data_IF_435630640290
#
_entry.id   IF_435630640290
#
_cell.length_a   1.000
_cell.length_b   1.000
_cell.length_c   1.000
_cell.angle_alpha   90.00
_cell.angle_beta   90.00
_cell.angle_gamma   90.00
#
_symmetry.space_group_name_H-M   'P 1'
#
loop_
_entity.id
_entity.type
_entity.pdbx_description
1 polymer ?
#
# COMPACT_ATOMS: atom_id res chain seq x y z
N UNK A 1 -6.06 -0.87 26.33
CA UNK A 1 -6.73 -1.56 24.97
C UNK A 1 -5.67 -0.60 24.13
N UNK A 2 -5.55 -1.71 23.32
CA UNK A 2 -5.05 -1.75 21.92
C UNK A 2 -5.71 -1.21 20.85
N UNK A 3 -5.45 0.25 20.22
CA UNK A 3 -6.71 0.48 19.45
C UNK A 3 -6.26 0.03 17.83
N UNK A 4 -7.66 -0.32 17.44
CA UNK A 4 -7.50 -1.38 15.73
C UNK A 4 -7.26 -0.15 14.82
N UNK A 5 -6.50 -0.44 13.93
CA UNK A 5 -6.19 0.26 12.61
C UNK A 5 -7.70 0.66 11.81
N UNK A 6 -8.65 0.40 11.69
CA UNK A 6 -10.04 0.93 11.30
C UNK A 6 -10.74 1.97 12.15
N UNK A 7 -9.98 1.81 13.33
CA UNK A 7 -10.62 2.94 14.47
C UNK A 7 -9.97 3.96 14.33
N UNK A 8 -8.40 3.98 14.06
CA UNK A 8 -7.77 5.17 14.00
C UNK A 8 -8.05 5.61 12.77
N UNK A 9 -8.37 5.31 11.85
CA UNK A 9 -8.50 6.15 10.29
C UNK A 9 -9.58 6.72 10.62
N UNK A 10 -10.56 6.25 10.88
CA UNK A 10 -12.19 7.25 11.58
C UNK A 10 -12.00 8.03 12.40
N UNK A 11 -10.78 7.65 13.56
CA UNK A 11 -10.52 8.82 14.34
C UNK A 11 -9.88 10.34 13.74
N UNK A 12 -9.04 10.02 12.70
CA UNK A 12 -7.87 10.59 11.70
C UNK A 12 -9.02 11.36 10.97
N UNK A 13 -9.85 10.77 10.36
CA UNK A 13 -10.63 11.35 9.34
C UNK A 13 -11.31 12.47 9.96
N UNK A 14 -12.47 11.63 11.48
CA UNK A 14 -12.91 12.67 12.06
C UNK A 14 -12.22 14.13 12.75
N UNK A 15 -10.89 13.65 12.97
CA UNK A 15 -9.98 14.71 13.45
C UNK A 15 -9.73 15.74 12.14
N UNK A 16 -9.33 14.94 11.11
CA UNK A 16 -9.27 16.24 9.75
C UNK A 16 -10.60 17.11 9.71
N UNK A 17 -11.54 16.33 9.62
CA UNK A 17 -12.92 17.28 8.97
C UNK A 17 -13.42 18.03 9.97
N UNK A 18 -13.03 18.21 11.83
CA UNK A 18 -13.00 19.10 12.65
C UNK A 18 -12.01 20.09 12.20
N UNK A 19 -10.76 19.75 12.04
CA UNK A 19 -9.71 20.99 11.85
C UNK A 19 -10.31 21.77 10.30
N UNK A 20 -10.75 21.14 9.62
CA UNK A 20 -10.70 21.42 8.26
C UNK A 20 -12.00 22.64 8.70
N UNK A 21 -13.25 22.33 9.14
CA UNK A 21 -14.21 23.31 9.41
C UNK A 21 -13.67 24.43 10.47
N UNK A 22 -12.90 23.99 11.77
CA UNK A 22 -12.32 25.29 11.98
C UNK A 22 -11.30 26.07 11.45
N UNK A 23 -10.72 25.69 10.51
CA UNK A 23 -10.03 26.43 8.75
C UNK A 23 -10.76 27.13 8.50
N UNK A 24 -11.76 26.62 7.86
CA UNK A 24 -12.54 27.28 6.99
C UNK A 24 -13.13 28.90 7.72
N UNK A 25 -14.22 27.84 9.22
CA UNK A 25 -15.01 29.14 9.94
C UNK A 25 -14.14 30.43 10.60
N UNK A 26 -12.56 30.50 10.67
CA UNK A 26 -11.71 31.51 10.64
C UNK A 26 -11.14 32.53 9.40
N UNK A 27 -12.08 31.94 8.47
CA UNK A 27 -11.62 32.96 7.22
C UNK A 27 -12.79 33.88 6.84
N UNK A 28 -13.94 33.50 7.47
CA UNK A 28 -15.66 34.16 6.59
C UNK A 28 -15.81 35.43 8.24
N UNK A 29 -14.97 35.70 9.25
CA UNK A 29 -15.05 37.08 10.21
C UNK A 29 -14.90 36.36 11.92
N UNK A 30 -14.94 37.45 12.23
CA UNK A 30 -14.38 37.48 13.68
C UNK A 30 -15.63 37.02 14.78
N UNK A 31 -15.97 36.16 14.86
CA UNK A 31 -16.74 35.20 15.94
C UNK A 31 -16.50 33.79 17.00
N UNK A 32 -16.52 33.55 18.18
CA UNK A 32 -17.08 32.67 18.48
C UNK A 32 -16.45 31.22 18.25
N UNK A 33 -15.12 30.64 18.03
CA UNK A 33 -14.65 29.74 18.26
C UNK A 33 -14.05 29.41 19.85
N UNK A 34 -14.21 28.60 20.44
CA UNK A 34 -13.14 28.55 22.28
C UNK A 34 -11.66 29.17 21.35
N UNK A 35 -11.09 29.84 22.73
CA UNK A 35 -9.94 30.19 22.25
C UNK A 35 -8.97 29.41 21.60
N UNK A 36 -8.46 29.99 20.28
CA UNK A 36 -7.78 29.13 19.26
C UNK A 36 -6.18 29.29 20.35
N UNK A 37 -5.74 30.13 21.49
CA UNK A 37 -4.19 29.65 22.41
C UNK A 37 -4.24 28.46 22.79
N UNK A 38 -5.34 27.70 23.40
CA UNK A 38 -5.79 26.15 23.48
C UNK A 38 -5.45 25.23 22.53
N UNK A 39 -6.61 24.89 20.95
CA UNK A 39 -6.20 24.17 19.95
C UNK A 39 -5.01 24.06 19.18
N UNK A 40 -4.03 24.52 19.44
CA UNK A 40 -2.65 24.95 19.08
C UNK A 40 -2.02 23.41 19.48
N UNK A 41 -2.12 23.43 20.75
CA UNK A 41 -1.13 22.40 21.31
C UNK A 41 -1.69 20.89 21.63
N UNK A 42 -2.85 21.40 21.88
CA UNK A 42 -3.80 20.29 22.18
C UNK A 42 -3.95 19.42 20.36
N UNK A 43 -3.84 20.18 19.91
CA UNK A 43 -4.56 19.06 18.70
C UNK A 43 -2.66 18.58 17.89
N UNK A 44 -1.71 18.73 18.16
CA UNK A 44 -0.42 18.96 17.72
C UNK A 44 -0.26 17.33 18.78
N UNK A 45 -0.38 17.38 19.98
CA UNK A 45 -0.70 16.19 21.11
C UNK A 45 -1.58 15.58 20.91
N UNK A 46 -2.72 15.55 20.45
CA UNK A 46 -3.84 14.41 19.45
C UNK A 46 -2.89 13.80 18.32
N UNK A 47 -2.82 15.01 17.33
CA UNK A 47 -1.85 14.00 16.60
C UNK A 47 -0.46 13.23 16.67
N UNK A 48 0.27 13.42 17.51
CA UNK A 48 1.49 13.01 17.73
C UNK A 48 0.48 11.37 18.49
N UNK A 49 -0.13 11.56 19.33
CA UNK A 49 -1.01 10.47 20.26
C UNK A 49 -1.65 9.22 18.85
N UNK A 50 -1.92 10.34 18.10
CA UNK A 50 -2.31 9.17 16.59
C UNK A 50 -1.45 8.55 15.93
N UNK A 51 -0.16 9.32 15.67
CA UNK A 51 1.17 8.93 15.34
C UNK A 51 1.42 7.51 16.00
N UNK A 52 1.54 8.00 17.57
CA UNK A 52 2.27 6.75 18.00
C UNK A 52 1.55 5.65 17.90
N UNK A 53 0.15 5.82 17.76
CA UNK A 53 -1.00 4.38 17.81
C UNK A 53 -0.61 3.70 16.39
N UNK A 54 -0.31 4.80 15.73
CA UNK A 54 -0.42 4.27 14.28
C UNK A 54 0.87 3.23 14.20
N UNK A 55 2.01 3.85 14.72
CA UNK A 55 3.68 2.97 14.42
C UNK A 55 3.20 2.23 15.49
N UNK A 56 2.38 1.56 16.82
CA UNK A 56 2.65 0.96 17.49
C UNK A 56 1.94 -0.08 16.49
N UNK A 57 0.85 -0.44 15.53
CA UNK A 57 -0.55 -0.59 14.51
C UNK A 57 0.01 -1.15 13.14
N UNK A 58 0.84 -0.30 12.82
CA UNK A 58 1.12 -0.61 11.28
C UNK A 58 2.77 -0.83 11.39
N UNK A 59 3.51 -2.04 10.55
CA UNK A 59 4.23 -1.94 10.32
C UNK A 59 4.55 -1.26 8.67
N UNK A 60 3.98 -0.61 8.28
CA UNK A 60 4.72 0.15 7.16
C UNK A 60 5.41 0.99 7.05
N UNK A 61 6.83 0.86 6.44
CA UNK A 61 7.93 1.71 6.77
C UNK A 61 7.96 3.54 6.70
N UNK A 62 6.59 3.90 5.95
CA UNK A 62 6.27 4.91 5.41
C UNK A 62 5.83 5.84 6.60
N UNK A 63 4.89 4.70 7.62
CA UNK A 63 4.35 5.39 9.18
C UNK A 63 5.69 5.19 9.76
N UNK A 64 6.46 4.49 9.27
CA UNK A 64 7.55 4.57 10.65
C UNK A 64 8.47 5.73 10.67
N UNK A 65 9.05 6.12 9.46
CA UNK A 65 9.36 7.29 9.26
C UNK A 65 8.77 8.35 9.02
N UNK A 66 7.57 8.47 9.52
CA UNK A 66 6.59 9.69 9.47
C UNK A 66 7.00 10.25 10.72
N UNK A 67 7.65 12.05 10.73
CA UNK A 67 8.12 12.72 12.08
C UNK A 67 6.98 13.44 13.16
N UNK A 68 7.08 13.85 14.08
CA UNK A 68 5.78 14.07 14.89
C UNK A 68 5.99 15.87 14.54
N UNK A 69 5.06 16.26 14.69
CA UNK A 69 4.63 17.76 14.23
C UNK A 69 4.85 17.89 16.34
N UNK A 70 6.32 19.38 15.49
CA UNK A 70 6.89 20.14 16.93
C UNK A 70 5.89 21.14 17.42
N UNK A 71 5.63 21.17 18.55
CA UNK A 71 4.95 21.81 19.64
C UNK A 71 5.11 23.56 19.07
N UNK A 72 4.31 24.38 19.61
CA UNK A 72 4.53 26.07 18.92
C UNK A 72 5.53 26.42 19.95
N UNK A 73 6.60 26.88 19.76
CA UNK A 73 7.70 27.43 20.45
C UNK A 73 6.85 28.90 21.35
N UNK A 74 7.07 29.11 22.42
CA UNK A 74 6.24 30.00 23.05
C UNK A 74 6.14 31.29 22.23
N UNK A 75 5.32 31.59 21.54
CA UNK A 75 4.87 32.84 20.72
C UNK A 75 4.67 33.94 22.02
N UNK A 76 4.97 34.97 22.68
CA UNK A 76 4.93 35.90 23.12
C UNK A 76 3.68 36.43 22.68
N UNK A 77 2.50 36.45 23.52
CA UNK A 77 1.48 36.96 22.94
C UNK A 77 1.53 38.34 22.24
N UNK A 78 1.68 39.08 21.03
CA UNK A 78 1.54 40.53 20.99
C UNK A 78 0.23 40.54 20.44
N UNK A 79 -0.79 40.91 21.32
CA UNK A 79 -2.27 40.88 20.74
C UNK A 79 -2.21 42.34 19.52
N UNK A 80 -1.55 41.32 18.81
CA UNK A 80 -1.76 42.13 17.44
C UNK A 80 -2.28 41.82 16.29
N UNK A 81 -4.34 41.98 16.75
CA UNK A 81 -5.71 41.64 15.98
C UNK A 81 -5.02 42.14 14.10
N UNK A 82 -3.85 42.69 14.02
CA UNK A 82 -4.18 43.27 12.32
C UNK A 82 -3.32 42.74 11.72
N UNK A 83 -2.59 41.22 11.90
CA UNK A 83 -1.94 40.12 11.30
C UNK A 83 -3.65 39.23 10.59
N UNK A 84 -2.99 39.78 9.29
CA UNK A 84 -4.20 38.51 7.98
C UNK A 84 -4.08 37.28 8.32
N UNK A 85 -5.32 36.54 8.48
CA UNK A 85 -5.50 35.31 9.08
C UNK A 85 -4.86 34.52 8.20
N UNK A 86 -3.97 34.58 7.72
CA UNK A 86 -2.97 33.11 7.10
C UNK A 86 -1.22 33.47 7.62
N UNK A 87 -0.85 34.88 8.52
CA UNK A 87 -0.17 35.14 9.25
C UNK A 87 0.07 34.50 10.77
N UNK A 88 -0.97 34.36 11.07
CA UNK A 88 -1.03 34.27 12.40
C UNK A 88 -0.24 32.76 12.95
N UNK A 89 1.20 32.56 13.50
CA UNK A 89 1.83 31.02 13.58
C UNK A 89 1.01 30.23 13.85
N UNK A 90 -0.33 30.24 14.83
CA UNK A 90 -1.10 29.22 15.41
C UNK A 90 -2.12 28.77 14.18
N UNK A 91 -1.99 29.49 12.96
CA UNK A 91 -3.39 29.02 11.83
C UNK A 91 -2.34 28.27 11.53
N UNK A 92 -1.16 28.53 11.12
CA UNK A 92 -0.15 28.10 10.36
C UNK A 92 0.05 26.24 10.91
N UNK A 93 0.43 26.43 12.04
CA UNK A 93 0.35 25.05 12.80
C UNK A 93 -0.83 24.26 12.76
N UNK A 94 -2.35 24.89 12.44
CA UNK A 94 -2.99 24.02 12.47
C UNK A 94 -3.69 23.41 10.74
N UNK A 95 -3.46 24.54 10.18
CA UNK A 95 -2.93 23.78 8.48
C UNK A 95 -1.72 22.56 8.76
N UNK A 96 -0.76 23.06 9.53
CA UNK A 96 0.69 21.85 9.21
C UNK A 96 -0.10 20.41 10.03
N UNK A 97 -0.63 20.63 11.19
CA UNK A 97 -1.43 18.96 11.44
C UNK A 97 -2.44 18.56 10.68
N UNK A 98 -3.41 19.66 10.06
CA UNK A 98 -4.14 19.15 9.14
C UNK A 98 -4.06 18.16 8.30
N UNK A 99 -2.69 19.04 7.43
CA UNK A 99 -1.73 17.96 6.08
C UNK A 99 -1.44 16.55 6.96
N UNK A 100 -0.60 16.57 8.06
CA UNK A 100 0.41 15.66 8.37
C UNK A 100 -0.46 14.80 8.80
N UNK A 101 -1.96 14.64 9.27
CA UNK A 101 -3.18 13.93 9.45
C UNK A 101 -3.62 13.60 8.52
N UNK A 102 -4.06 14.17 7.69
CA UNK A 102 -4.22 13.84 6.03
C UNK A 102 -3.45 12.63 5.86
N UNK A 103 -1.92 13.24 5.40
CA UNK A 103 -0.85 12.11 5.02
C UNK A 103 -1.31 10.62 6.09
N UNK A 104 -1.57 10.79 7.94
CA UNK A 104 -1.00 9.72 8.09
C UNK A 104 -2.48 8.96 7.76
N UNK A 105 -3.71 9.45 7.56
CA UNK A 105 -4.62 8.77 7.50
C UNK A 105 -4.85 7.94 5.88
N UNK A 106 -3.71 8.60 4.47
CA UNK A 106 -3.52 8.20 3.33
C UNK A 106 -3.08 6.96 3.42
N UNK A 107 -1.74 6.72 4.23
CA UNK A 107 -0.85 6.02 4.25
C UNK A 107 -1.50 4.73 5.26
N UNK A 108 -2.16 5.29 6.05
CA UNK A 108 -2.75 4.01 6.87
C UNK A 108 -3.92 3.37 5.91
N UNK A 109 -4.69 3.95 5.58
CA UNK A 109 -5.44 3.57 4.68
C UNK A 109 -5.24 3.01 2.82
N UNK A 110 -3.88 3.80 2.67
CA UNK A 110 -3.27 2.82 1.84
C UNK A 110 -2.17 1.74 2.14
N UNK A 111 -2.48 1.03 3.59
CA UNK A 111 -1.76 0.32 4.28
C UNK A 111 -3.00 -1.12 4.00
N UNK A 112 -3.94 -0.45 4.51
CA UNK A 112 -5.20 -1.51 4.49
C UNK A 112 -5.55 -1.99 3.04
N UNK A 113 -6.23 -0.15 2.51
CA UNK A 113 -5.87 -1.21 0.81
C UNK A 113 -4.85 -2.13 0.60
N UNK A 114 -3.42 -2.12 0.52
CA UNK A 114 -2.39 -2.88 0.44
C UNK A 114 -2.35 -4.40 1.36
N UNK A 115 -2.88 -4.11 2.01
CA UNK A 115 -3.34 -5.73 2.78
C UNK A 115 -4.17 -6.48 2.15
N UNK A 116 -4.91 -5.60 1.03
CA UNK A 116 -6.22 -6.82 0.37
C UNK A 116 -5.75 -6.64 -1.07
N UNK A 117 -4.11 -5.97 -2.01
CA UNK A 117 -4.28 -5.84 -2.93
C UNK A 117 -2.45 -6.02 -3.22
N UNK A 118 -1.58 -6.25 -1.94
CA UNK A 118 -0.15 -6.67 -2.14
C UNK A 118 0.21 -7.79 -2.85
N UNK A 119 -0.56 -8.79 -2.68
CA UNK A 119 0.11 -10.01 -3.45
C UNK A 119 -0.47 -10.18 -5.07
N UNK A 120 -1.37 -9.23 -5.32
CA UNK A 120 -1.96 -8.54 -6.25
C UNK A 120 -0.57 -8.02 -7.46
N UNK A 121 -0.09 -6.82 -6.82
CA UNK A 121 1.12 -5.97 -7.48
C UNK A 121 1.92 -6.41 -7.26
N UNK A 122 2.57 -7.57 -6.40
CA UNK A 122 3.85 -8.20 -6.56
C UNK A 122 3.83 -9.00 -7.45
N UNK A 123 3.07 -10.09 -7.63
CA UNK A 123 3.07 -11.29 -8.47
C UNK A 123 3.01 -10.77 -9.70
N UNK A 124 2.30 -9.62 -10.05
CA UNK A 124 2.47 -9.24 -11.11
C UNK A 124 3.48 -8.00 -11.86
N UNK A 125 4.27 -7.74 -10.60
CA UNK A 125 5.84 -7.32 -10.89
C UNK A 125 6.56 -7.99 -11.17
N UNK A 126 6.84 -9.63 -10.14
CA UNK A 126 7.87 -10.71 -10.27
C UNK A 126 7.13 -11.45 -11.93
N UNK A 127 5.61 -11.52 -12.15
CA UNK A 127 5.89 -11.76 -13.38
C UNK A 127 6.21 -11.08 -14.43
N UNK A 128 6.44 -9.95 -14.33
CA UNK A 128 7.53 -8.86 -15.64
C UNK A 128 8.88 -8.92 -15.27
N UNK A 129 9.31 -9.38 -14.15
CA UNK A 129 10.99 -9.61 -13.80
C UNK A 129 10.93 -11.02 -14.53
N UNK A 130 10.60 -11.96 -14.30
CA UNK A 130 10.53 -13.63 -14.98
C UNK A 130 10.68 -13.41 -16.40
N UNK A 131 9.35 -12.68 -17.04
CA UNK A 131 9.56 -12.64 -18.49
C UNK A 131 10.73 -11.94 -18.97
N UNK A 132 11.23 -10.80 -18.56
CA UNK A 132 12.42 -10.53 -19.18
C UNK A 132 13.55 -10.94 -18.73
N UNK A 133 13.82 -11.59 -17.30
CA UNK A 133 14.61 -13.19 -17.41
C UNK A 133 14.53 -14.10 -18.68
N UNK A 134 13.37 -14.62 -18.69
CA UNK A 134 12.81 -15.24 -20.13
C UNK A 134 13.61 -15.02 -20.91
N UNK A 135 13.50 -13.09 -21.39
CA UNK A 135 14.12 -12.88 -22.84
C UNK A 135 15.83 -12.95 -22.78
N UNK A 136 16.02 -12.72 -21.18
CA UNK A 136 17.59 -12.69 -21.29
C UNK A 136 18.27 -14.21 -21.52
N UNK A 137 17.95 -14.81 -20.60
CA UNK A 137 18.01 -16.82 -21.45
C UNK A 137 18.50 -16.60 -22.45
N UNK A 138 16.89 -16.15 -23.48
CA UNK A 138 17.35 -16.66 -24.89
C UNK A 138 18.43 -15.65 -25.42
N UNK A 139 18.50 -14.97 -25.24
CA UNK A 139 19.88 -13.89 -25.43
C UNK A 139 21.61 -14.76 -24.93
N UNK A 140 21.04 -15.27 -23.96
CA UNK A 140 22.40 -15.57 -23.40
C UNK A 140 22.65 -17.14 -24.02
N UNK A 141 21.11 -17.58 -24.38
CA UNK A 141 21.92 -18.95 -25.54
C UNK A 141 22.21 -18.85 -26.26
N UNK A 142 21.77 -17.77 -27.42
CA UNK A 142 22.56 -17.08 -28.63
C UNK A 142 24.05 -16.94 -28.52
N UNK A 143 24.40 -16.30 -27.65
CA UNK A 143 25.93 -15.95 -27.42
C UNK A 143 26.87 -17.01 -26.80
N UNK A 144 26.03 -17.93 -26.39
CA UNK A 144 27.22 -19.12 -25.66
C UNK A 144 27.25 -20.25 -26.79
N UNK A 145 26.23 -20.32 -27.71
CA UNK A 145 26.21 -21.04 -29.11
C UNK A 145 27.21 -20.59 -29.78
N UNK A 146 27.70 -19.05 -30.23
CA UNK A 146 28.77 -18.40 -31.04
C UNK A 146 30.30 -18.41 -30.18
N UNK A 147 29.99 -18.41 -28.74
CA UNK A 147 31.34 -18.60 -27.97
C UNK A 147 31.00 -18.97 -26.42
N UNK A 148 31.44 -19.97 -26.53
CA UNK A 148 31.10 -20.84 -25.71
C UNK A 148 31.76 -20.64 -24.40
N UNK A 149 32.92 -19.53 -24.60
CA UNK A 149 33.73 -19.63 -23.59
C UNK A 149 33.63 -18.30 -21.88
N UNK A 150 32.38 -17.34 -22.72
CA UNK A 150 32.25 -15.98 -22.43
C UNK A 150 30.41 -16.60 -21.30
N UNK A 151 30.49 -17.85 -21.54
CA UNK A 151 28.77 -18.33 -20.90
C UNK A 151 28.88 -18.70 -19.35
N UNK A 152 29.68 -18.81 -18.46
CA UNK A 152 30.03 -19.22 -17.16
C UNK A 152 29.41 -17.93 -16.52
N UNK A 153 30.15 -16.81 -16.67
CA UNK A 153 29.11 -15.78 -15.78
C UNK A 153 28.46 -15.75 -15.84
N UNK A 154 27.56 -15.26 -16.96
CA UNK A 154 26.56 -15.10 -17.37
C UNK A 154 25.01 -15.98 -17.27
N UNK A 155 25.65 -17.46 -17.29
CA UNK A 155 24.80 -18.37 -16.41
C UNK A 155 24.56 -18.29 -14.93
N UNK A 156 25.26 -18.21 -14.35
CA UNK A 156 25.62 -17.92 -12.99
C UNK A 156 24.58 -16.34 -12.36
N UNK A 157 24.95 -15.40 -13.53
CA UNK A 157 23.97 -14.21 -12.99
C UNK A 157 22.82 -14.51 -13.35
N UNK A 158 22.01 -15.40 -13.87
CA UNK A 158 20.90 -15.50 -14.65
C UNK A 158 20.08 -16.47 -13.69
N UNK A 159 20.93 -17.09 -13.02
CA UNK A 159 20.70 -18.69 -12.18
C UNK A 159 20.15 -17.43 -10.66
N UNK A 160 21.25 -16.38 -10.04
CA UNK A 160 20.85 -15.58 -8.87
C UNK A 160 19.80 -14.79 -9.52
N UNK A 161 19.78 -14.03 -10.27
CA UNK A 161 18.22 -13.26 -10.55
C UNK A 161 17.01 -14.33 -10.63
N UNK A 162 16.93 -15.82 -10.85
CA UNK A 162 16.15 -16.65 -10.91
C UNK A 162 15.79 -16.61 -9.27
N UNK A 163 16.77 -17.81 -8.41
CA UNK A 163 16.58 -17.46 -6.95
C UNK A 163 16.45 -16.57 -6.16
N UNK A 164 16.88 -15.57 -6.47
CA UNK A 164 16.03 -13.93 -6.08
C UNK A 164 14.79 -13.27 -6.03
N UNK A 165 14.19 -13.90 -7.44
CA UNK A 165 12.68 -13.72 -8.01
C UNK A 165 11.68 -15.22 -7.20
N UNK A 166 12.44 -16.12 -7.19
CA UNK A 166 12.01 -16.98 -6.70
C UNK A 166 11.48 -16.77 -4.97
N UNK A 167 12.73 -16.66 -4.10
CA UNK A 167 12.79 -15.43 -2.48
C UNK A 167 11.70 -14.65 -2.39
N UNK A 168 11.47 -14.04 -3.74
CA UNK A 168 10.02 -12.73 -3.29
C UNK A 168 9.19 -13.28 -3.26
N UNK A 169 8.30 -14.43 -4.23
CA UNK A 169 7.43 -15.60 -4.41
C UNK A 169 7.24 -16.24 -3.05
N UNK A 170 8.14 -16.84 -2.50
CA UNK A 170 8.16 -17.62 -1.47
C UNK A 170 7.82 -16.68 -0.21
N UNK A 171 8.82 -15.61 -0.02
CA UNK A 171 8.32 -14.52 1.26
C UNK A 171 6.53 -13.85 1.24
N UNK A 172 6.16 -14.00 0.06
CA UNK A 172 5.17 -12.92 -0.41
C UNK A 172 3.76 -14.39 -0.11
N UNK A 173 4.01 -15.70 -0.18
CA UNK A 173 3.18 -16.66 -0.38
C UNK A 173 3.06 -17.48 0.84
N UNK A 174 2.41 -18.13 1.89
CA UNK A 174 2.20 -18.91 2.55
C UNK A 174 1.86 -20.07 1.79
N UNK A 175 2.13 -20.57 0.71
CA UNK A 175 1.72 -21.57 0.05
C UNK A 175 2.84 -22.58 0.26
N UNK A 176 2.57 -23.35 1.43
CA UNK A 176 4.17 -24.90 1.58
C UNK A 176 4.11 -25.67 0.29
N UNK A 177 2.67 -25.43 -0.56
CA UNK A 177 3.02 -26.68 -2.04
C UNK A 177 3.71 -25.63 -3.17
N UNK A 178 3.90 -24.23 -3.26
CA UNK A 178 4.52 -23.63 -3.81
C UNK A 178 6.08 -23.78 -3.32
N UNK A 179 6.60 -23.70 -2.28
CA UNK A 179 7.88 -24.04 -1.59
C UNK A 179 8.60 -25.75 -1.79
N UNK A 180 7.34 -26.57 -1.98
CA UNK A 180 7.86 -28.28 -2.51
C UNK A 180 8.09 -28.03 -3.81
N UNK A 181 7.68 -27.24 -5.06
CA UNK A 181 7.13 -27.45 -6.17
C UNK A 181 8.97 -26.72 -6.95
N UNK A 182 8.84 -25.72 -6.34
CA UNK A 182 10.19 -24.93 -7.10
C UNK A 182 10.98 -24.80 -6.10
N UNK A 183 12.05 -24.80 -6.18
CA UNK A 183 13.58 -24.87 -5.28
C UNK A 183 14.67 -23.81 -5.91
N UNK A 184 15.78 -23.67 -5.08
CA UNK A 184 16.41 -22.64 -6.00
C UNK A 184 17.15 -23.77 -6.61
N UNK A 185 18.05 -23.01 -7.75
CA UNK A 185 18.99 -23.66 -8.34
C UNK A 185 20.49 -23.22 -8.23
N UNK A 186 20.71 -24.68 -8.06
CA UNK A 186 22.29 -24.72 -7.81
C UNK A 186 23.32 -23.32 -8.46
N UNK A 187 24.06 -22.73 -7.99
CA UNK A 187 24.76 -21.99 -8.57
C UNK A 187 25.63 -23.21 -9.61
N UNK A 188 26.27 -22.14 -10.55
CA UNK A 188 27.41 -22.89 -11.70
C UNK A 188 28.74 -22.97 -10.61
N UNK A 189 29.27 -24.15 -10.22
CA UNK A 189 30.47 -24.37 -9.41
C UNK A 189 31.57 -24.26 -10.54
N UNK A 190 31.69 -25.65 -11.28
CA UNK A 190 32.58 -26.36 -11.85
C UNK A 190 32.38 -26.32 -13.37
N UNK A 191 33.68 -25.42 -14.08
CA UNK A 191 33.18 -26.08 -15.74
C UNK A 191 32.94 -26.89 -16.25
N UNK A 192 32.29 -28.10 -15.41
CA UNK A 192 32.34 -29.84 -16.15
C UNK A 192 30.84 -29.13 -16.37
N UNK A 193 30.11 -28.27 -16.18
CA UNK A 193 28.52 -27.92 -16.22
C UNK A 193 28.29 -27.38 -17.45
N UNK A 194 27.55 -28.24 -18.36
CA UNK A 194 27.09 -28.09 -19.61
C UNK A 194 25.76 -26.49 -19.37
N UNK A 195 26.63 -25.33 -20.19
CA UNK A 195 26.04 -24.29 -19.78
C UNK A 195 24.70 -23.77 -20.37
N UNK A 196 25.02 -25.10 -21.51
CA UNK A 196 23.61 -25.53 -22.23
C UNK A 196 22.51 -26.29 -21.62
N UNK A 197 23.02 -26.72 -21.11
CA UNK A 197 21.97 -28.07 -19.98
C UNK A 197 20.99 -27.30 -18.89
N UNK A 198 22.25 -26.15 -18.35
CA UNK A 198 22.09 -25.21 -17.13
C UNK A 198 20.74 -23.75 -17.84
N UNK A 199 21.38 -23.26 -18.88
CA UNK A 199 19.87 -22.83 -19.50
C UNK A 199 19.15 -23.12 -19.39
N UNK A 200 18.44 -24.72 -20.17
CA UNK A 200 17.73 -25.45 -20.22
C UNK A 200 17.11 -25.35 -18.85
N UNK A 201 17.58 -25.87 -17.74
CA UNK A 201 17.21 -26.09 -16.68
C UNK A 201 16.52 -24.63 -15.89
N UNK A 202 17.05 -23.65 -16.23
CA UNK A 202 16.71 -22.25 -15.93
C UNK A 202 15.60 -21.70 -16.72
N UNK A 203 15.54 -22.30 -17.93
CA UNK A 203 14.26 -21.72 -18.76
C UNK A 203 12.92 -22.53 -18.41
N UNK A 204 13.63 -23.46 -18.23
CA UNK A 204 12.17 -24.78 -17.33
C UNK A 204 11.27 -23.92 -16.09
N UNK A 205 12.35 -23.98 -15.00
CA UNK A 205 12.26 -23.39 -14.14
C UNK A 205 11.32 -22.01 -14.04
N UNK A 206 11.55 -21.38 -14.83
CA UNK A 206 11.88 -19.83 -15.07
C UNK A 206 9.87 -19.81 -15.96
N UNK A 207 10.21 -20.66 -16.60
CA UNK A 207 8.62 -20.50 -17.28
C UNK A 207 7.27 -21.55 -16.25
N UNK A 208 7.82 -22.30 -15.98
CA UNK A 208 7.44 -22.81 -15.02
C UNK A 208 6.88 -22.52 -13.70
N UNK A 209 7.33 -21.21 -13.27
CA UNK A 209 7.14 -20.52 -12.14
C UNK A 209 5.88 -19.16 -12.57
N UNK A 210 6.47 -18.71 -13.66
CA UNK A 210 5.47 -17.71 -14.21
C UNK A 210 4.44 -18.24 -14.79
N UNK A 211 3.95 -19.74 -15.18
CA UNK A 211 2.85 -20.28 -15.67
C UNK A 211 1.74 -20.39 -14.53
N UNK A 212 2.87 -20.48 -13.15
CA UNK A 212 1.66 -20.81 -12.09
C UNK A 212 1.52 -19.50 -11.66
N UNK A 213 2.20 -18.23 -11.51
CA UNK A 213 1.65 -17.09 -10.77
C UNK A 213 0.78 -16.51 -11.76
N UNK A 214 0.80 -16.67 -13.54
CA UNK A 214 -0.29 -16.28 -13.99
C UNK A 214 -1.61 -17.05 -13.73
N UNK A 215 -1.77 -18.15 -13.74
CA UNK A 215 -3.02 -19.20 -13.43
C UNK A 215 -3.50 -18.37 -12.02
N UNK A 216 -2.27 -18.43 -10.86
CA UNK A 216 -2.90 -17.60 -9.44
C UNK A 216 -3.40 -16.65 -9.68
N UNK A 217 -3.10 -15.37 -10.51
CA UNK A 217 -3.58 -14.32 -10.85
C UNK A 217 -4.78 -14.22 -11.31
N UNK A 218 -5.14 -15.01 -12.34
CA UNK A 218 -6.64 -15.43 -13.08
C UNK A 218 -7.50 -15.79 -12.15
N UNK A 219 -7.47 -17.05 -11.45
CA UNK A 219 -8.50 -17.45 -10.50
C UNK A 219 -8.59 -16.41 -9.41
N UNK A 220 -7.68 -15.30 -8.79
CA UNK A 220 -7.79 -14.56 -7.90
C UNK A 220 -9.03 -13.46 -8.89
N UNK A 221 -8.80 -13.16 -10.02
CA UNK A 221 -9.45 -12.09 -10.80
C UNK A 221 -10.53 -12.74 -10.85
N UNK A 222 -10.74 -13.91 -11.07
CA UNK A 222 -12.31 -14.46 -11.40
C UNK A 222 -12.99 -14.11 -10.16
N UNK A 223 -12.47 -14.69 -9.20
CA UNK A 223 -13.39 -14.99 -7.12
C UNK A 223 -13.32 -13.08 -7.48
N UNK A 224 -12.57 -12.27 -7.27
CA UNK A 224 -13.20 -11.09 -6.75
C UNK A 224 -14.44 -10.47 -8.14
N UNK A 225 -13.98 -10.54 -9.35
CA UNK A 225 -15.46 -10.35 -10.10
C UNK A 225 -16.79 -10.95 -9.87
N UNK A 226 -16.56 -12.14 -9.04
CA UNK A 226 -17.84 -12.67 -8.80
C UNK A 226 -18.14 -12.07 -7.58
N UNK A 227 -17.43 -11.94 -6.66
CA UNK A 227 -17.98 -11.53 -5.11
C UNK A 227 -18.55 -9.98 -5.82
N UNK A 228 -17.94 -9.34 -6.73
CA UNK A 228 -18.52 -7.33 -7.28
C UNK A 228 -19.64 -7.82 -7.13
N UNK A 229 -20.01 -9.05 -8.61
CA UNK A 229 -21.53 -8.49 -9.07
C UNK A 229 -22.45 -9.49 -8.05
N UNK A 230 -22.13 -10.47 -6.89
CA UNK A 230 -23.08 -10.89 -5.89
C UNK A 230 -23.46 -9.56 -5.30
N UNK A 231 -22.83 -8.38 -4.69
CA UNK A 231 -22.85 -7.37 -4.03
C UNK A 231 -23.69 -6.46 -5.02
N UNK A 232 -22.92 -6.13 -5.78
CA UNK A 232 -24.19 -5.47 -6.98
C UNK A 232 -26.00 -5.63 -6.82
N UNK A 233 -25.36 -7.08 -7.22
CA UNK A 233 -26.98 -7.80 -7.01
C UNK A 233 -27.88 -8.27 -5.65
N UNK A 234 -27.18 -7.88 -4.80
CA UNK A 234 -27.73 -7.95 -3.03
C UNK A 234 -27.92 -6.42 -2.90
N UNK A 235 -27.16 -5.09 -3.46
CA UNK A 235 -27.88 -4.08 -3.49
C UNK A 235 -28.97 -3.61 -4.52
N UNK A 236 -29.28 -4.12 -5.54
CA UNK A 236 -30.07 -3.85 -6.67
C UNK A 236 -31.66 -4.10 -5.85
N UNK A 237 -31.42 -5.88 -4.92
CA UNK A 237 -32.32 -6.27 -5.03
C UNK A 237 -33.38 -5.70 -3.48
N UNK A 238 -31.83 -5.24 -2.16
CA UNK A 238 -32.18 -4.47 -0.93
C UNK A 238 -33.38 -2.99 -1.79
N UNK A 239 -32.95 -2.80 -3.32
CA UNK A 239 -33.28 -1.09 -3.27
C UNK A 239 -34.97 -1.23 -3.77
N UNK A 240 -35.14 -2.39 -4.77
CA UNK A 240 -36.32 -3.01 -5.17
C UNK A 240 -37.66 -3.17 -4.01
N UNK A 241 -36.62 -4.06 -2.68
CA UNK A 241 -37.20 -4.16 -1.96
C UNK A 241 -38.36 -2.65 -1.00
N UNK A 242 -36.84 -1.79 -0.89
CA UNK A 242 -37.74 -0.44 -0.37
C UNK A 242 -39.13 0.43 -1.60
N UNK A 243 -38.57 0.32 -2.58
CA UNK A 243 -39.52 0.65 -3.21
C UNK A 243 -40.49 -0.19 -3.73
N UNK A 244 -40.75 -1.17 -3.51
CA UNK A 244 -42.08 -2.11 -3.43
C UNK A 244 -42.61 -1.36 -2.09
N UNK A 245 -42.00 -1.50 -0.63
CA UNK A 245 -42.39 -1.15 0.40
C UNK A 245 -43.27 0.27 0.53
N UNK A 246 -42.53 1.29 -0.09
CA UNK A 246 -42.90 2.57 0.26
C UNK A 246 -44.24 2.75 -1.11
N UNK A 247 -44.47 1.82 -2.42
CA UNK A 247 -45.44 1.75 -3.18
C UNK A 247 -46.77 1.22 -2.40
N UNK A 248 -46.58 -0.01 -1.35
CA UNK A 248 -47.67 -0.56 -0.72
C UNK A 248 -48.15 0.94 0.49
N UNK A 249 -46.95 1.22 0.97
CA UNK A 249 -47.78 2.33 2.00
C UNK A 249 -48.87 3.56 1.09
N UNK A 250 -48.23 3.75 0.01
CA UNK A 250 -48.85 5.13 -0.67
C UNK A 250 -50.12 4.73 -1.21
N UNK A 251 -50.78 3.41 -1.24
CA UNK A 251 -52.08 2.70 -2.18
C UNK A 251 -52.88 1.85 -0.29
N UNK A 252 -51.73 1.99 0.49
CA UNK A 252 -52.80 2.12 1.76
C UNK A 252 -53.16 3.44 2.57
N UNK A 253 -53.25 4.73 2.10
CA UNK A 253 -54.01 5.79 2.21
C UNK A 253 -54.65 6.90 1.26
#
# INVERSE_FOLDING_TARGET
MQMDLETLIKLLQNFHEELTICLENEIDGPFKTPDPILLGDFIVDAYNSYLVSAKATCDNPIVQAMPEVEKLVHVATEDDDTKRVGENPRFQKMHEVAFATKQLQTVLEGAIKAREAKSQSEIVGVMTLLENLGEQIGHTQEVIRENPQEGGQSVRHLVEEYNRYLGIVLEGTEDEVLAKMFRPLEPVVDESTSYQDKLSELRLAQSGLLSYLQKMYERSRVQQGAVREERERRREERERRREEREQRRRRKK
#
